data_IF_059758985638
#
_entry.id   IF_059758985638
#
_cell.length_a   1.000
_cell.length_b   1.000
_cell.length_c   1.000
_cell.angle_alpha   90.00
_cell.angle_beta   90.00
_cell.angle_gamma   90.00
#
_symmetry.space_group_name_H-M   'P 1'
#
loop_
_entity.id
_entity.type
_entity.pdbx_description
1 polymer ?
#
# COMPACT_ATOMS: atom_id res chain seq x y z
N UNK A 1 4.39 -35.11 -32.46
CA UNK A 1 3.75 -36.18 -32.11
C UNK A 1 2.68 -36.71 -32.99
N UNK A 2 3.36 -38.19 -33.69
CA UNK A 2 2.59 -38.24 -34.55
C UNK A 2 1.60 -39.66 -34.23
N UNK A 3 0.41 -39.81 -34.32
CA UNK A 3 -0.46 -41.23 -34.15
C UNK A 3 -0.35 -41.79 -35.35
N UNK A 4 -0.19 -43.12 -34.68
CA UNK A 4 0.02 -44.41 -36.20
C UNK A 4 -1.85 -44.55 -36.51
N UNK A 5 -1.74 -44.80 -37.84
CA UNK A 5 -3.09 -45.27 -38.26
C UNK A 5 -2.57 -46.65 -38.71
N UNK A 6 -4.07 -47.13 -37.92
CA UNK A 6 -3.94 -48.89 -37.77
C UNK A 6 -4.88 -49.09 -39.43
N UNK A 7 -4.45 -50.60 -39.73
CA UNK A 7 -5.21 -50.58 -41.29
C UNK A 7 -6.22 -51.84 -41.29
N UNK A 8 -6.98 -51.54 -42.28
CA UNK A 8 -8.11 -52.43 -42.26
C UNK A 8 -7.72 -53.80 -42.60
N UNK A 9 -8.04 -54.78 -42.18
CA UNK A 9 -8.06 -56.38 -43.08
C UNK A 9 -9.09 -56.94 -43.03
N UNK A 10 -10.25 -56.62 -43.98
CA UNK A 10 -11.48 -57.56 -44.24
C UNK A 10 -11.21 -59.20 -44.32
N UNK A 11 -11.49 -60.48 -43.84
CA UNK A 11 -11.29 -60.96 -44.07
C UNK A 11 -12.66 -61.42 -44.55
N UNK A 12 -12.82 -62.10 -45.90
CA UNK A 12 -14.02 -63.01 -46.46
C UNK A 12 -13.95 -64.34 -46.23
N UNK A 13 -14.88 -64.67 -45.19
CA UNK A 13 -15.41 -66.08 -45.11
C UNK A 13 -16.88 -66.72 -45.31
N UNK A 14 -16.72 -67.57 -46.35
CA UNK A 14 -17.54 -68.41 -46.60
C UNK A 14 -18.56 -69.03 -46.38
N UNK A 15 -20.02 -68.26 -46.69
CA UNK A 15 -21.41 -69.14 -46.65
C UNK A 15 -21.10 -70.49 -47.21
N UNK A 16 -21.75 -71.27 -46.28
CA UNK A 16 -22.23 -72.60 -46.16
C UNK A 16 -23.41 -72.72 -45.75
N UNK A 17 -24.78 -73.42 -46.54
CA UNK A 17 -26.03 -73.50 -46.59
C UNK A 17 -25.98 -74.86 -45.54
N UNK A 18 -26.30 -74.85 -44.51
CA UNK A 18 -27.05 -76.24 -43.97
C UNK A 18 -28.22 -76.17 -43.41
N UNK A 19 -29.41 -77.03 -43.72
CA UNK A 19 -30.45 -76.99 -43.59
C UNK A 19 -30.82 -77.96 -42.78
N UNK A 20 -30.99 -77.91 -41.58
CA UNK A 20 -31.30 -78.91 -40.28
C UNK A 20 -32.72 -78.29 -39.79
N UNK A 21 -33.04 -79.74 -39.69
CA UNK A 21 -34.27 -80.04 -39.19
C UNK A 21 -35.48 -79.73 -38.54
N UNK A 22 -36.75 -79.34 -38.00
CA UNK A 22 -37.23 -79.31 -36.81
C UNK A 22 -37.54 -80.69 -36.30
N UNK A 23 -36.37 -80.97 -35.78
CA UNK A 23 -36.97 -82.11 -34.49
C UNK A 23 -37.23 -81.69 -33.04
N UNK A 24 -38.68 -81.51 -32.66
CA UNK A 24 -38.91 -80.46 -31.26
C UNK A 24 -37.83 -81.14 -29.93
N UNK A 25 -36.89 -80.49 -30.17
CA UNK A 25 -36.44 -80.20 -28.82
C UNK A 25 -36.74 -79.08 -27.77
N UNK A 26 -37.29 -80.03 -26.64
CA UNK A 26 -37.15 -78.97 -25.49
C UNK A 26 -36.23 -78.16 -25.54
N UNK A 27 -36.65 -76.63 -25.90
CA UNK A 27 -36.00 -75.54 -25.95
C UNK A 27 -35.80 -75.10 -24.43
N UNK A 28 -34.94 -75.66 -23.70
CA UNK A 28 -34.36 -75.33 -22.60
C UNK A 28 -33.89 -73.79 -22.40
N UNK A 29 -33.58 -73.20 -21.35
CA UNK A 29 -33.14 -72.47 -21.07
C UNK A 29 -31.34 -72.17 -21.33
N UNK A 30 -30.87 -71.19 -22.79
CA UNK A 30 -29.16 -71.56 -22.82
C UNK A 30 -28.26 -71.62 -21.26
N UNK A 31 -28.24 -72.99 -21.10
CA UNK A 31 -26.86 -72.77 -19.83
C UNK A 31 -26.47 -71.66 -19.71
N UNK A 32 -25.66 -71.20 -21.18
CA UNK A 32 -24.79 -70.54 -21.25
C UNK A 32 -24.87 -68.72 -20.67
N UNK A 33 -26.19 -68.66 -21.42
CA UNK A 33 -27.18 -67.25 -20.95
C UNK A 33 -27.29 -67.18 -19.06
N UNK A 34 -27.90 -68.16 -18.75
CA UNK A 34 -28.41 -68.39 -17.06
C UNK A 34 -26.59 -67.86 -16.45
N UNK A 35 -25.31 -68.67 -17.01
CA UNK A 35 -24.15 -69.07 -16.52
C UNK A 35 -23.88 -67.18 -16.57
N UNK A 36 -23.81 -67.04 -17.62
CA UNK A 36 -23.49 -65.11 -17.77
C UNK A 36 -24.35 -64.30 -17.14
N UNK A 37 -25.77 -64.42 -16.76
CA UNK A 37 -26.32 -63.43 -15.97
C UNK A 37 -25.68 -63.77 -14.53
N UNK A 38 -25.51 -65.12 -14.39
CA UNK A 38 -25.00 -65.20 -12.61
C UNK A 38 -23.58 -64.91 -12.66
N UNK A 39 -22.57 -64.83 -13.95
CA UNK A 39 -21.11 -64.23 -13.73
C UNK A 39 -20.99 -63.06 -13.42
N UNK A 40 -22.33 -62.24 -14.42
CA UNK A 40 -22.53 -61.03 -14.00
C UNK A 40 -22.60 -60.15 -12.84
N UNK A 41 -23.48 -60.96 -11.86
CA UNK A 41 -23.97 -60.87 -10.74
C UNK A 41 -23.38 -60.80 -9.87
N UNK A 42 -22.05 -61.53 -10.19
CA UNK A 42 -20.78 -61.62 -8.99
C UNK A 42 -19.62 -61.13 -9.66
N UNK A 43 -19.40 -60.01 -10.21
CA UNK A 43 -18.62 -59.26 -11.09
C UNK A 43 -18.21 -58.26 -10.23
N UNK A 44 -17.17 -58.41 -9.99
CA UNK A 44 -16.51 -56.55 -9.09
C UNK A 44 -17.18 -55.13 -9.81
N UNK A 45 -17.38 -54.96 -11.21
CA UNK A 45 -17.89 -53.72 -11.62
C UNK A 45 -19.46 -53.93 -11.49
N UNK A 46 -20.46 -55.50 -11.15
CA UNK A 46 -21.44 -54.67 -10.42
C UNK A 46 -21.77 -54.70 -9.00
N UNK A 47 -20.72 -55.11 -8.08
CA UNK A 47 -20.50 -54.55 -6.84
C UNK A 47 -20.20 -52.98 -6.41
N UNK A 48 -19.19 -52.13 -7.52
CA UNK A 48 -18.81 -51.16 -7.46
C UNK A 48 -20.69 -50.36 -8.35
N UNK A 49 -21.33 -50.84 -9.26
CA UNK A 49 -22.46 -50.37 -9.27
C UNK A 49 -23.39 -50.27 -8.39
N UNK A 50 -23.77 -51.58 -7.99
CA UNK A 50 -24.35 -51.70 -6.74
C UNK A 50 -24.45 -50.10 -5.39
N UNK A 51 -23.10 -49.62 -5.46
CA UNK A 51 -22.53 -48.61 -4.35
C UNK A 51 -23.05 -47.58 -5.13
N UNK A 52 -22.96 -47.16 -6.49
CA UNK A 52 -22.47 -46.38 -7.24
C UNK A 52 -24.36 -45.71 -7.82
N UNK A 53 -24.80 -46.73 -8.76
CA UNK A 53 -26.23 -47.21 -9.51
C UNK A 53 -27.11 -47.96 -8.52
N UNK A 54 -27.21 -47.70 -7.55
CA UNK A 54 -28.30 -49.32 -6.89
C UNK A 54 -29.29 -49.43 -7.55
N UNK A 55 -30.58 -48.23 -8.09
CA UNK A 55 -31.75 -48.57 -8.73
C UNK A 55 -31.35 -49.19 -10.02
N UNK A 56 -30.44 -48.88 -11.17
CA UNK A 56 -29.58 -49.66 -11.67
C UNK A 56 -29.76 -51.21 -12.12
N UNK A 57 -29.05 -51.49 -10.72
CA UNK A 57 -28.87 -52.84 -10.28
C UNK A 57 -30.01 -53.85 -10.01
N UNK A 58 -30.92 -52.92 -9.12
CA UNK A 58 -32.15 -53.51 -8.86
C UNK A 58 -33.10 -53.73 -9.71
N UNK A 59 -32.93 -53.05 -10.92
CA UNK A 59 -34.19 -53.18 -12.09
C UNK A 59 -33.36 -54.75 -12.92
N UNK A 60 -32.13 -54.73 -12.89
CA UNK A 60 -31.66 -56.21 -13.36
C UNK A 60 -32.25 -57.26 -12.36
N UNK A 61 -31.96 -57.21 -11.02
CA UNK A 61 -32.16 -58.08 -10.22
C UNK A 61 -33.54 -58.47 -10.25
N UNK A 62 -34.34 -57.27 -10.90
CA UNK A 62 -35.65 -58.04 -10.79
C UNK A 62 -36.09 -58.87 -12.55
N UNK A 63 -35.34 -58.43 -13.11
CA UNK A 63 -35.58 -59.04 -14.53
C UNK A 63 -34.82 -60.48 -14.31
N UNK A 64 -33.83 -60.88 -13.62
CA UNK A 64 -33.42 -62.18 -13.28
C UNK A 64 -34.21 -62.94 -12.48
N UNK A 65 -35.09 -62.45 -11.75
CA UNK A 65 -35.97 -62.93 -10.59
C UNK A 65 -37.14 -63.24 -11.75
N UNK A 66 -37.90 -62.47 -12.52
CA UNK A 66 -39.02 -63.14 -13.63
C UNK A 66 -38.35 -64.05 -14.42
N UNK A 67 -37.05 -64.16 -15.14
CA UNK A 67 -36.45 -65.03 -15.73
C UNK A 67 -36.25 -66.52 -15.01
N UNK A 68 -36.02 -66.64 -13.80
CA UNK A 68 -36.35 -67.44 -12.72
C UNK A 68 -37.75 -68.19 -12.57
N UNK A 69 -38.86 -67.00 -12.29
CA UNK A 69 -39.67 -67.77 -12.15
C UNK A 69 -40.83 -67.95 -13.72
N UNK A 70 -40.27 -67.58 -14.66
CA UNK A 70 -40.76 -68.27 -16.12
C UNK A 70 -40.02 -69.48 -16.42
N UNK A 71 -38.98 -69.97 -15.88
CA UNK A 71 -38.25 -71.11 -16.11
C UNK A 71 -39.12 -72.04 -15.14
N UNK A 72 -39.57 -71.64 -13.97
CA UNK A 72 -39.69 -72.51 -13.20
C UNK A 72 -41.27 -72.75 -13.47
N UNK A 73 -41.82 -71.76 -14.37
CA UNK A 73 -43.32 -72.25 -14.66
C UNK A 73 -43.16 -72.92 -16.11
N UNK A 74 -42.08 -73.35 -16.85
CA UNK A 74 -41.67 -74.37 -17.94
C UNK A 74 -41.86 -73.70 -19.01
N UNK A 75 -42.16 -72.19 -18.83
CA UNK A 75 -42.02 -71.23 -20.31
C UNK A 75 -40.50 -70.60 -20.38
N UNK A 76 -39.34 -71.34 -21.14
CA UNK A 76 -38.37 -70.98 -21.26
C UNK A 76 -37.68 -70.02 -22.25
N UNK A 77 -38.56 -69.80 -23.06
CA UNK A 77 -39.18 -68.66 -24.18
C UNK A 77 -39.04 -67.28 -23.14
N UNK A 78 -39.74 -67.19 -22.73
CA UNK A 78 -40.00 -65.78 -21.42
C UNK A 78 -38.27 -65.68 -20.68
N UNK A 79 -38.05 -67.34 -20.09
CA UNK A 79 -36.85 -67.20 -19.35
C UNK A 79 -35.77 -66.31 -19.80
N UNK A 80 -35.50 -67.02 -21.46
CA UNK A 80 -34.91 -66.49 -22.42
C UNK A 80 -34.22 -65.11 -22.03
N UNK A 81 -35.71 -64.24 -22.55
CA UNK A 81 -36.07 -62.74 -22.84
C UNK A 81 -35.92 -62.13 -21.50
N UNK A 82 -36.15 -62.13 -20.63
CA UNK A 82 -35.71 -61.86 -18.83
C UNK A 82 -34.36 -62.12 -18.98
N UNK A 83 -33.74 -62.90 -19.20
CA UNK A 83 -32.23 -62.84 -18.87
C UNK A 83 -31.29 -62.05 -19.54
N UNK A 84 -31.90 -62.31 -21.40
CA UNK A 84 -31.19 -60.92 -21.73
C UNK A 84 -31.35 -59.74 -21.06
N UNK A 85 -32.35 -59.24 -20.83
CA UNK A 85 -32.90 -57.84 -19.78
C UNK A 85 -32.39 -57.98 -19.19
N UNK A 86 -32.17 -58.75 -18.42
CA UNK A 86 -31.24 -58.72 -17.17
C UNK A 86 -29.84 -58.15 -16.88
N UNK A 87 -29.62 -58.61 -18.05
CA UNK A 87 -27.76 -58.78 -18.58
C UNK A 87 -27.58 -57.22 -19.39
N UNK A 88 -28.36 -57.12 -19.73
CA UNK A 88 -28.75 -56.25 -20.45
C UNK A 88 -28.82 -54.44 -19.15
N UNK A 89 -29.79 -54.77 -18.46
CA UNK A 89 -29.46 -54.00 -17.45
C UNK A 89 -28.48 -53.72 -16.71
N UNK A 90 -28.15 -54.85 -16.01
CA UNK A 90 -26.77 -54.61 -15.46
C UNK A 90 -25.44 -54.26 -16.32
N UNK A 91 -25.14 -54.26 -17.55
CA UNK A 91 -24.27 -53.53 -18.42
C UNK A 91 -24.86 -52.17 -18.07
N UNK A 92 -25.81 -51.67 -18.41
CA UNK A 92 -26.52 -50.40 -17.77
C UNK A 92 -26.17 -49.68 -16.67
N UNK A 93 -26.28 -50.73 -15.54
CA UNK A 93 -25.93 -50.20 -14.57
C UNK A 93 -24.43 -50.13 -14.07
N UNK A 94 -23.25 -51.07 -14.58
CA UNK A 94 -22.30 -50.63 -14.67
C UNK A 94 -21.47 -49.19 -15.48
N UNK A 95 -22.54 -48.98 -16.75
CA UNK A 95 -21.94 -47.61 -17.14
C UNK A 95 -22.58 -46.21 -16.40
N UNK A 96 -23.79 -46.65 -15.73
CA UNK A 96 -23.93 -45.52 -14.67
C UNK A 96 -23.28 -45.41 -13.56
N UNK A 97 -22.43 -46.38 -12.91
CA UNK A 97 -22.12 -46.46 -12.43
C UNK A 97 -20.23 -45.63 -12.67
N UNK A 98 -19.66 -46.11 -13.60
CA UNK A 98 -18.32 -45.48 -14.38
C UNK A 98 -18.57 -43.66 -14.67
N UNK A 99 -19.90 -43.70 -15.04
CA UNK A 99 -20.36 -41.98 -15.22
C UNK A 99 -20.31 -41.51 -13.67
N UNK A 100 -21.17 -42.22 -12.55
CA UNK A 100 -21.34 -41.49 -11.46
C UNK A 100 -20.14 -41.63 -11.14
N UNK A 101 -19.03 -42.24 -11.08
CA UNK A 101 -17.79 -42.22 -10.38
C UNK A 101 -16.93 -40.99 -10.74
N UNK A 102 -17.11 -40.99 -12.35
CA UNK A 102 -16.36 -39.83 -12.86
C UNK A 102 -17.13 -38.27 -13.00
N UNK A 103 -18.10 -38.66 -12.43
CA UNK A 103 -18.89 -37.14 -12.00
C UNK A 103 -18.34 -36.71 -10.38
N UNK A 104 -18.03 -37.82 -9.22
CA UNK A 104 -17.38 -37.47 -8.06
C UNK A 104 -15.95 -37.12 -8.62
N UNK A 105 -15.63 -37.51 -9.13
CA UNK A 105 -13.86 -37.33 -9.61
C UNK A 105 -13.29 -35.75 -9.73
N UNK A 106 -14.45 -35.93 -10.80
CA UNK A 106 -14.78 -34.03 -11.31
C UNK A 106 -14.64 -32.76 -9.88
N UNK A 107 -15.95 -33.09 -9.37
CA UNK A 107 -16.03 -32.32 -8.30
C UNK A 107 -15.12 -31.91 -7.19
N UNK A 108 -13.73 -33.54 -7.04
CA UNK A 108 -12.94 -33.44 -6.54
C UNK A 108 -11.70 -32.73 -7.02
N UNK A 109 -11.72 -32.83 -8.10
CA UNK A 109 -10.35 -32.46 -8.68
C UNK A 109 -10.54 -30.70 -9.24
N UNK A 110 -12.26 -30.56 -9.06
CA UNK A 110 -12.70 -29.01 -8.95
C UNK A 110 -12.25 -28.15 -8.23
N UNK A 111 -12.44 -28.98 -6.81
CA UNK A 111 -12.43 -28.49 -5.67
C UNK A 111 -11.04 -28.31 -5.07
N UNK A 112 -9.91 -29.05 -5.61
CA UNK A 112 -8.63 -29.42 -5.30
C UNK A 112 -8.04 -27.86 -6.88
N UNK A 113 -8.79 -27.56 -7.34
CA UNK A 113 -8.15 -26.83 -8.57
C UNK A 113 -8.56 -25.41 -7.54
N UNK A 114 -9.90 -25.09 -7.39
CA UNK A 114 -10.11 -24.20 -6.33
C UNK A 114 -9.35 -23.39 -5.36
N UNK A 115 -8.72 -24.43 -4.61
CA UNK A 115 -7.28 -24.89 -3.00
C UNK A 115 -6.47 -24.24 -4.09
N UNK A 116 -5.92 -24.62 -4.54
CA UNK A 116 -4.94 -23.97 -5.80
C UNK A 116 -5.06 -22.58 -5.99
N UNK A 117 -5.91 -22.33 -7.04
CA UNK A 117 -5.98 -21.11 -7.27
C UNK A 117 -5.91 -19.89 -5.92
N UNK A 118 -6.61 -20.70 -4.91
CA UNK A 118 -7.08 -19.84 -4.03
C UNK A 118 -5.30 -19.38 -3.22
N UNK A 119 -4.46 -20.64 -2.73
CA UNK A 119 -3.58 -20.64 -2.45
C UNK A 119 -2.44 -19.49 -3.56
N UNK A 120 -2.28 -19.81 -4.45
CA UNK A 120 -1.48 -18.69 -5.46
C UNK A 120 -1.81 -17.72 -5.42
N UNK A 121 -3.08 -17.42 -5.49
CA UNK A 121 -3.37 -15.60 -5.13
C UNK A 121 -2.75 -15.52 -4.05
N UNK A 122 -2.68 -16.34 -2.52
CA UNK A 122 -2.64 -15.58 -1.19
C UNK A 122 -0.80 -15.66 -1.39
N UNK A 123 -0.36 -16.52 -1.95
CA UNK A 123 1.29 -16.52 -2.50
C UNK A 123 1.81 -15.18 -3.25
N UNK A 124 0.97 -14.57 -4.09
CA UNK A 124 1.00 -13.45 -5.21
C UNK A 124 0.85 -12.27 -3.92
N UNK A 125 0.00 -12.07 -3.27
CA UNK A 125 -0.02 -11.12 -2.23
C UNK A 125 0.88 -10.76 -1.28
N UNK A 126 1.74 -12.05 -0.76
CA UNK A 126 2.53 -12.02 0.01
C UNK A 126 3.86 -11.85 -0.56
N UNK A 127 3.94 -12.29 -1.89
CA UNK A 127 5.39 -11.81 -2.65
C UNK A 127 5.35 -9.98 -2.93
N UNK A 128 4.20 -9.99 -2.63
CA UNK A 128 4.05 -8.68 -3.20
C UNK A 128 4.13 -7.60 -2.25
N UNK A 129 3.61 -8.41 -0.94
CA UNK A 129 4.01 -7.77 0.76
C UNK A 129 5.73 -7.09 0.77
N UNK A 130 6.04 -8.48 0.93
CA UNK A 130 7.77 -8.81 0.90
C UNK A 130 8.06 -8.21 -0.06
N UNK A 131 7.97 -7.82 -1.05
CA UNK A 131 8.82 -6.89 -2.00
C UNK A 131 8.50 -5.58 -1.45
N UNK A 132 7.43 -4.57 -1.17
CA UNK A 132 7.05 -3.39 -0.72
C UNK A 132 8.21 -3.69 0.06
N UNK A 133 8.55 -4.76 1.53
CA UNK A 133 8.87 -4.65 2.77
C UNK A 133 10.76 -4.16 2.10
N UNK A 134 10.45 -4.56 1.36
CA UNK A 134 12.47 -4.89 0.97
C UNK A 134 13.16 -3.54 0.54
N UNK A 135 12.18 -2.93 -0.59
CA UNK A 135 11.93 -1.65 -0.97
C UNK A 135 12.00 -0.76 -0.42
N UNK A 136 11.38 -0.22 0.61
CA UNK A 136 11.28 0.57 2.20
C UNK A 136 12.86 0.32 2.96
N UNK A 137 12.69 -0.97 3.17
CA UNK A 137 14.02 -1.41 4.12
C UNK A 137 15.52 -0.64 2.84
N UNK A 138 15.14 -0.71 1.88
CA UNK A 138 16.25 -0.20 0.66
C UNK A 138 16.53 1.47 0.66
N UNK A 139 15.32 1.44 0.91
CA UNK A 139 15.46 3.15 1.04
C UNK A 139 15.57 3.70 2.43
N UNK A 140 15.16 3.19 3.30
CA UNK A 140 16.13 3.43 5.00
C UNK A 140 17.41 3.39 4.78
N UNK A 141 18.31 2.55 4.56
CA UNK A 141 19.34 1.94 4.13
C UNK A 141 19.93 2.84 3.58
N UNK A 142 19.37 3.04 2.24
CA UNK A 142 19.77 4.63 1.81
C UNK A 142 20.07 5.85 2.21
N UNK A 143 18.81 5.96 2.82
CA UNK A 143 19.03 7.55 3.76
C UNK A 143 20.11 7.22 4.81
N UNK A 144 20.17 6.45 5.41
CA UNK A 144 20.81 5.88 6.57
C UNK A 144 22.42 6.01 6.15
N UNK A 145 23.25 5.75 4.85
CA UNK A 145 24.18 5.72 4.52
C UNK A 145 24.56 6.62 4.08
N UNK A 146 23.60 7.35 3.35
CA UNK A 146 23.59 8.81 2.73
C UNK A 146 23.53 9.77 3.73
N UNK A 147 23.22 9.86 5.31
CA UNK A 147 23.32 10.55 6.17
C UNK A 147 24.45 9.85 7.37
N UNK A 148 25.46 8.78 6.57
CA UNK A 148 26.73 8.12 7.83
C UNK A 148 27.89 8.90 6.77
N UNK A 149 28.58 9.94 7.62
CA UNK A 149 29.46 10.48 7.60
C UNK A 149 30.65 9.90 7.10
N UNK A 150 31.40 10.19 6.58
CA UNK A 150 32.76 9.50 6.03
C UNK A 150 33.44 10.10 7.11
N UNK A 151 34.62 9.33 7.49
CA UNK A 151 35.05 9.40 8.41
C UNK A 151 35.89 10.54 8.43
N UNK A 152 35.82 11.67 9.29
CA UNK A 152 36.38 12.98 8.73
C UNK A 152 37.78 12.97 9.53
N UNK A 153 39.04 12.98 9.01
CA UNK A 153 40.96 12.78 9.37
C UNK A 153 40.41 13.18 10.86
N UNK A 154 41.39 13.07 11.86
CA UNK A 154 41.55 13.24 13.02
C UNK A 154 42.42 14.90 12.72
N UNK A 155 41.47 15.69 13.78
CA UNK A 155 42.49 16.71 13.64
C UNK A 155 41.60 17.91 13.06
N UNK A 156 41.35 18.55 13.83
CA UNK A 156 40.39 20.24 13.45
C UNK A 156 41.74 20.99 13.17
N UNK A 157 41.94 21.34 12.00
CA UNK A 157 42.54 22.67 11.52
C UNK A 157 41.41 24.02 12.39
N UNK A 158 42.19 25.17 12.91
CA UNK A 158 41.76 26.19 13.49
C UNK A 158 40.76 26.91 12.73
N UNK A 159 40.70 26.73 10.99
CA UNK A 159 40.28 27.01 9.93
C UNK A 159 38.91 26.48 9.98
N UNK A 160 38.63 25.15 10.45
CA UNK A 160 37.93 24.07 10.15
C UNK A 160 36.58 24.22 11.32
N UNK A 161 37.53 24.33 12.62
CA UNK A 161 36.61 25.00 13.54
C UNK A 161 36.06 26.36 13.44
N UNK A 162 36.80 27.54 13.04
CA UNK A 162 36.47 28.66 12.77
C UNK A 162 34.78 28.43 11.37
N UNK A 163 34.75 27.27 10.75
CA UNK A 163 33.62 27.29 9.52
C UNK A 163 32.74 26.68 10.22
N UNK A 164 32.99 25.68 10.97
CA UNK A 164 32.11 25.01 11.84
C UNK A 164 31.05 25.98 13.00
N UNK A 165 31.89 26.74 13.24
CA UNK A 165 30.97 28.01 14.29
C UNK A 165 30.32 28.50 13.83
N UNK A 166 30.79 29.23 12.27
CA UNK A 166 29.76 30.07 11.51
C UNK A 166 28.71 29.18 11.10
N UNK A 167 29.04 28.04 10.67
CA UNK A 167 27.62 26.85 10.31
C UNK A 167 26.91 26.36 11.58
N UNK A 168 27.16 26.73 12.39
CA UNK A 168 26.13 26.47 14.06
C UNK A 168 25.09 27.25 13.94
N UNK A 169 26.13 28.88 13.97
CA UNK A 169 25.41 30.23 13.81
C UNK A 169 23.82 30.45 12.62
N UNK A 170 24.40 29.64 12.17
CA UNK A 170 23.38 29.33 10.93
C UNK A 170 22.51 28.60 11.18
N UNK A 171 22.58 27.04 11.54
CA UNK A 171 21.50 26.41 11.81
C UNK A 171 20.70 26.56 13.13
N UNK A 172 21.17 27.46 14.25
CA UNK A 172 20.60 27.65 15.68
C UNK A 172 19.86 29.00 14.78
N UNK A 173 20.04 30.14 14.14
CA UNK A 173 19.17 30.97 13.30
C UNK A 173 17.93 30.04 13.24
N UNK A 174 18.62 29.51 11.75
CA UNK A 174 17.36 28.76 11.38
C UNK A 174 16.18 27.72 11.86
N UNK A 175 17.18 27.23 12.97
CA UNK A 175 16.23 26.55 13.95
C UNK A 175 14.85 27.45 14.98
N UNK A 176 15.56 28.17 15.51
CA UNK A 176 14.76 29.67 15.64
C UNK A 176 13.35 30.05 14.79
N UNK A 177 13.87 29.81 13.73
CA UNK A 177 12.99 30.74 12.50
C UNK A 177 11.70 29.59 12.32
N UNK A 178 12.44 28.49 11.85
CA UNK A 178 11.28 27.13 12.10
C UNK A 178 10.85 26.94 13.20
N UNK A 179 11.51 26.65 15.00
CA UNK A 179 10.49 26.61 15.94
C UNK A 179 10.09 27.84 16.40
N UNK A 180 9.58 28.99 16.00
CA UNK A 180 8.93 29.97 15.67
C UNK A 180 7.30 30.25 15.08
N UNK A 181 8.19 29.65 13.49
CA UNK A 181 7.12 29.30 12.65
C UNK A 181 6.17 28.24 13.19
N UNK A 182 6.84 27.59 13.79
CA UNK A 182 5.66 26.49 14.41
C UNK A 182 4.90 26.23 15.46
N UNK A 183 4.88 27.16 16.26
CA UNK A 183 4.71 27.80 17.39
C UNK A 183 3.58 28.52 16.95
N UNK A 184 3.85 29.02 15.40
CA UNK A 184 2.39 29.86 15.26
C UNK A 184 1.64 29.02 14.65
N UNK A 185 1.81 28.17 14.28
CA UNK A 185 0.88 26.90 13.63
C UNK A 185 0.32 26.26 14.74
N UNK A 186 0.73 26.04 16.16
CA UNK A 186 0.63 25.40 16.95
C UNK A 186 1.40 25.14 18.08
N UNK A 187 1.49 23.94 18.97
CA UNK A 187 2.53 24.25 20.15
C UNK A 187 4.02 23.43 19.48
N UNK A 188 4.77 23.70 20.22
CA UNK A 188 6.54 23.13 20.17
C UNK A 188 7.14 23.06 21.92
N UNK A 189 7.14 21.24 21.59
CA UNK A 189 7.73 20.86 23.04
C UNK A 189 8.50 21.81 23.65
N UNK A 190 8.22 22.02 25.20
CA UNK A 190 9.09 22.94 25.78
C UNK A 190 10.37 22.67 26.26
N UNK A 191 10.89 21.44 26.10
CA UNK A 191 12.27 20.61 25.70
C UNK A 191 13.12 21.43 24.83
N UNK A 192 12.41 21.28 23.51
CA UNK A 192 13.05 22.12 22.29
C UNK A 192 13.35 23.43 22.14
N UNK A 193 12.31 24.34 22.94
CA UNK A 193 12.36 25.77 23.11
C UNK A 193 13.94 25.69 24.33
N UNK A 194 13.80 24.81 24.94
CA UNK A 194 15.13 25.26 25.93
C UNK A 194 16.28 24.72 25.79
N UNK A 195 16.42 23.49 25.00
CA UNK A 195 17.69 23.44 24.33
C UNK A 195 18.26 24.08 22.66
N UNK A 196 17.41 25.19 22.77
CA UNK A 196 17.34 25.91 21.24
C UNK A 196 17.83 27.08 22.11
N UNK A 197 17.40 28.09 23.31
CA UNK A 197 17.94 28.65 24.25
C UNK A 197 19.45 28.39 24.53
N UNK A 198 19.71 27.02 24.88
CA UNK A 198 20.66 26.70 25.38
C UNK A 198 22.34 27.00 24.24
N UNK A 199 21.66 26.01 23.36
CA UNK A 199 22.25 26.63 21.90
C UNK A 199 22.57 28.01 21.90
N UNK A 200 21.67 28.83 21.32
CA UNK A 200 22.14 30.03 21.69
C UNK A 200 22.85 30.75 22.61
N UNK A 201 23.18 30.28 23.84
CA UNK A 201 23.95 30.76 25.12
C UNK A 201 25.68 29.88 24.22
N UNK A 202 25.36 29.20 24.30
CA UNK A 202 26.91 28.18 23.88
C UNK A 202 27.05 28.67 22.61
N UNK A 203 26.76 29.16 21.75
CA UNK A 203 27.38 29.79 20.22
C UNK A 203 27.83 31.21 21.01
N UNK A 204 27.01 31.98 21.22
CA UNK A 204 27.17 33.42 22.17
C UNK A 204 28.50 33.72 22.54
N UNK A 205 28.87 32.36 23.33
CA UNK A 205 30.40 32.59 24.30
C UNK A 205 31.23 32.05 23.27
N UNK A 206 31.43 32.36 21.91
CA UNK A 206 32.79 32.44 21.18
C UNK A 206 33.64 31.88 21.08
N UNK A 207 33.42 30.46 22.02
CA UNK A 207 33.97 29.21 22.40
C UNK A 207 34.16 28.80 20.94
N UNK A 208 35.17 27.85 20.68
CA UNK A 208 34.74 27.23 19.16
C UNK A 208 34.26 25.95 19.40
N UNK A 209 33.21 25.33 18.49
CA UNK A 209 31.84 24.16 18.80
C UNK A 209 33.42 22.56 19.11
N UNK A 210 32.99 21.92 19.69
CA UNK A 210 33.58 20.80 19.54
C UNK A 210 32.72 20.02 18.36
N UNK A 211 32.81 18.61 17.45
CA UNK A 211 32.26 18.21 16.48
C UNK A 211 30.71 18.14 16.84
N UNK A 212 30.78 17.14 18.12
CA UNK A 212 29.02 16.56 19.20
C UNK A 212 28.34 18.13 19.10
N UNK A 213 29.13 19.17 19.87
CA UNK A 213 28.04 20.39 19.77
C UNK A 213 27.53 20.78 18.14
N UNK A 214 28.51 20.46 17.26
CA UNK A 214 27.76 21.32 16.02
C UNK A 214 26.72 20.24 15.49
N UNK A 215 27.03 18.84 15.53
CA UNK A 215 26.02 17.87 15.33
C UNK A 215 24.50 18.04 16.00
N UNK A 216 24.46 18.47 17.46
CA UNK A 216 23.47 19.09 18.07
C UNK A 216 22.95 19.97 17.54
N UNK A 217 23.35 21.26 16.92
CA UNK A 217 22.64 21.98 16.26
C UNK A 217 22.24 21.68 14.79
N UNK A 218 22.69 21.22 14.13
CA UNK A 218 21.85 20.36 13.25
C UNK A 218 20.86 19.52 13.60
N UNK A 219 20.64 18.43 14.44
CA UNK A 219 19.91 17.83 14.83
C UNK A 219 18.46 18.97 15.83
N UNK A 220 18.85 19.90 16.19
CA UNK A 220 17.65 21.04 16.56
C UNK A 220 17.14 21.48 15.77
N UNK A 221 17.59 22.26 14.66
CA UNK A 221 16.95 22.23 12.94
C UNK A 221 16.27 21.50 12.58
N UNK A 222 17.00 20.46 12.52
CA UNK A 222 15.94 19.34 12.29
C UNK A 222 14.63 18.68 13.05
N UNK A 223 14.77 18.83 14.30
CA UNK A 223 13.51 18.49 14.86
C UNK A 223 12.85 19.70 15.14
N UNK A 224 13.41 21.18 14.82
CA UNK A 224 12.28 22.52 14.33
C UNK A 224 11.49 22.52 13.25
N UNK A 225 12.41 21.87 12.47
CA UNK A 225 11.37 21.12 11.31
C UNK A 225 10.20 20.27 10.97
N UNK A 226 10.89 18.88 11.79
CA UNK A 226 9.82 17.99 12.03
C UNK A 226 8.30 18.47 13.07
N UNK A 227 8.89 19.69 14.00
CA UNK A 227 7.93 20.45 14.41
C UNK A 227 6.57 21.31 13.76
N UNK A 228 7.51 21.68 12.48
CA UNK A 228 7.02 22.93 11.71
C UNK A 228 6.06 22.29 11.06
N UNK A 229 6.66 20.85 10.54
CA UNK A 229 5.69 20.05 9.66
C UNK A 229 4.72 19.23 10.23
N UNK A 230 4.78 19.25 11.75
CA UNK A 230 3.41 18.25 12.33
C UNK A 230 2.28 19.51 12.34
N UNK A 231 2.66 20.73 12.85
CA UNK A 231 1.89 21.81 12.75
C UNK A 231 1.32 22.24 11.47
N UNK A 232 1.82 22.08 10.35
CA UNK A 232 1.24 22.30 8.82
C UNK A 232 0.43 20.95 8.60
N UNK A 233 0.35 19.67 9.29
CA UNK A 233 -0.21 18.80 9.04
C UNK A 233 -1.68 18.73 10.22
N UNK A 234 -1.23 19.53 11.15
CA UNK A 234 -2.59 19.38 12.25
C UNK A 234 -3.43 21.03 11.47
N UNK A 235 -2.99 22.08 11.19
CA UNK A 235 -3.40 22.81 10.09
C UNK A 235 -4.25 22.87 8.92
N UNK A 236 -4.37 21.50 8.26
CA UNK A 236 -4.92 21.53 7.22
C UNK A 236 -6.55 20.81 7.26
N UNK A 237 -6.74 21.44 8.38
CA UNK A 237 -8.37 21.04 8.18
C UNK A 237 -9.63 22.08 7.57
N UNK A 238 -8.38 23.34 6.90
CA UNK A 238 -9.03 24.47 6.30
C UNK A 238 -8.70 25.35 5.90
N UNK A 239 -7.30 25.16 4.88
CA UNK A 239 -6.32 26.16 4.95
C UNK A 239 -6.10 25.96 2.90
N UNK A 240 -6.55 27.38 2.73
CA UNK A 240 -5.90 27.41 0.96
C UNK A 240 -4.52 27.46 1.04
N UNK A 241 -4.63 27.49 -0.09
CA UNK A 241 -2.82 26.81 -1.00
C UNK A 241 -1.80 27.95 -0.77
N UNK A 242 -0.49 28.17 -0.13
CA UNK A 242 0.44 28.74 -0.10
C UNK A 242 0.78 29.66 -1.51
N UNK A 243 0.26 28.61 -2.26
CA UNK A 243 0.35 29.19 -3.90
C UNK A 243 -0.50 30.24 -4.37
N UNK A 244 -1.37 30.52 -3.74
CA UNK A 244 -2.58 31.40 -4.09
C UNK A 244 -2.00 32.79 -3.61
N UNK A 245 -1.36 33.01 -2.11
CA UNK A 245 -0.37 33.88 -1.61
C UNK A 245 0.54 34.51 -1.83
N UNK A 246 1.74 33.58 -3.17
CA UNK A 246 2.67 33.37 -3.60
C UNK A 246 2.16 34.15 -5.13
N UNK A 247 0.90 33.70 -5.39
CA UNK A 247 0.62 34.29 -6.90
C UNK A 247 0.24 35.89 -6.74
N UNK A 248 -0.89 36.06 -5.87
CA UNK A 248 -1.52 37.83 -5.01
C UNK A 248 -0.16 38.39 -4.75
N UNK A 249 1.24 38.21 -4.30
CA UNK A 249 2.22 38.97 -4.01
C UNK A 249 2.81 39.28 -5.17
N UNK A 250 3.39 38.26 -5.96
CA UNK A 250 3.71 38.41 -7.48
C UNK A 250 2.88 39.35 -8.38
N UNK A 251 1.64 39.20 -8.30
CA UNK A 251 1.08 39.60 -9.55
C UNK A 251 0.92 41.26 -8.49
N UNK A 252 1.00 41.74 -7.58
CA UNK A 252 1.27 43.21 -7.15
C UNK A 252 2.63 43.98 -7.59
N UNK A 253 3.62 43.49 -8.09
CA UNK A 253 4.38 43.74 -8.71
C UNK A 253 5.96 44.17 -7.46
N UNK A 254 5.31 44.02 -6.41
CA UNK A 254 5.77 45.72 -5.51
C UNK A 254 7.35 44.99 -4.42
N UNK A 255 6.56 43.34 -4.50
CA UNK A 255 7.41 42.30 -3.91
C UNK A 255 8.14 41.23 -4.76
N UNK A 256 9.04 40.71 -4.23
CA UNK A 256 9.73 39.97 -4.74
C UNK A 256 9.92 38.59 -3.73
N UNK A 257 8.49 37.76 -3.53
CA UNK A 257 7.84 36.44 -2.98
C UNK A 257 8.76 35.39 -3.65
N UNK A 258 9.33 34.85 -2.25
CA UNK A 258 9.81 33.18 -2.80
C UNK A 258 9.48 32.46 -1.57
N UNK A 259 9.41 31.15 -2.08
CA UNK A 259 9.28 30.07 -1.20
C UNK A 259 10.09 29.24 -0.62
N UNK A 260 10.27 29.29 0.34
CA UNK A 260 11.11 28.24 1.08
C UNK A 260 10.39 26.92 2.45
N UNK A 261 10.97 26.58 3.06
CA UNK A 261 10.48 25.45 3.68
C UNK A 261 10.08 26.26 4.75
N UNK A 262 9.58 27.64 5.32
CA UNK A 262 9.00 28.21 6.01
C UNK A 262 7.79 28.89 5.74
N UNK A 263 7.87 28.85 4.51
CA UNK A 263 5.98 29.43 3.72
C UNK A 263 6.88 30.46 2.94
N UNK A 264 5.70 31.49 1.96
CA UNK A 264 5.99 32.52 1.37
C UNK A 264 6.96 33.57 1.87
N UNK A 265 8.27 33.93 1.53
CA UNK A 265 9.27 34.66 2.42
C UNK A 265 8.95 36.21 1.42
N UNK A 266 9.10 37.28 2.17
CA UNK A 266 9.12 38.79 1.16
C UNK A 266 10.27 39.43 2.00
N UNK A 267 11.44 39.55 1.07
CA UNK A 267 12.19 40.24 1.53
C UNK A 267 12.18 42.04 1.34
N UNK A 268 12.11 43.06 2.59
CA UNK A 268 12.43 44.26 2.44
C UNK A 268 13.75 44.65 2.80
N UNK A 269 14.73 45.26 1.67
CA UNK A 269 16.03 45.54 1.30
C UNK A 269 15.84 47.26 2.31
N UNK A 270 16.90 47.63 2.75
CA UNK A 270 17.03 48.86 3.59
C UNK A 270 15.55 49.77 4.21
N UNK A 271 14.50 48.99 4.67
CA UNK A 271 13.94 49.62 5.78
C UNK A 271 14.17 50.52 6.61
N UNK A 272 14.77 50.71 7.11
CA UNK A 272 15.68 51.65 7.79
C UNK A 272 16.58 52.80 7.45
N UNK A 273 16.54 54.47 7.74
CA UNK A 273 17.21 54.93 8.01
C UNK A 273 17.63 55.84 9.34
N UNK A 274 18.82 55.03 9.73
CA UNK A 274 18.81 56.03 11.09
C UNK A 274 18.59 55.13 11.90
N UNK A 275 17.51 55.99 13.20
CA UNK A 275 16.54 55.04 14.17
C UNK A 275 15.39 55.18 13.43
N UNK A 276 14.74 55.35 12.58
CA UNK A 276 13.81 55.46 11.65
C UNK A 276 13.15 54.70 10.46
N UNK A 277 11.93 54.07 10.47
CA UNK A 277 11.82 53.38 9.30
C UNK A 277 11.11 54.16 8.12
N UNK A 278 11.91 54.15 7.11
CA UNK A 278 11.14 54.88 5.68
C UNK A 278 10.31 54.86 5.46
N UNK A 279 9.23 55.59 4.89
CA UNK A 279 8.58 55.93 4.31
C UNK A 279 7.63 55.19 4.09
N UNK A 280 8.69 54.68 2.48
CA UNK A 280 8.36 53.49 1.72
C UNK A 280 8.19 52.18 2.12
N UNK A 281 9.04 52.17 3.51
CA UNK A 281 9.04 50.22 4.05
C UNK A 281 7.47 50.41 4.69
N UNK A 282 7.50 51.49 5.59
CA UNK A 282 6.30 51.80 6.00
C UNK A 282 4.89 51.42 5.51
N UNK A 283 4.79 51.92 4.18
CA UNK A 283 3.50 52.05 3.16
C UNK A 283 3.51 50.32 2.40
N UNK A 284 4.92 50.02 2.48
CA UNK A 284 4.98 48.23 2.22
C UNK A 284 4.65 47.78 2.99
N UNK A 285 4.66 47.53 4.38
CA UNK A 285 4.04 46.88 5.55
C UNK A 285 2.68 47.13 5.78
N UNK A 286 2.46 48.11 5.55
CA UNK A 286 0.67 48.34 5.47
C UNK A 286 0.13 47.52 4.96
N UNK A 287 0.51 47.67 3.69
CA UNK A 287 -0.28 46.49 2.13
C UNK A 287 0.27 45.21 3.05
N UNK A 288 1.01 44.60 3.19
CA UNK A 288 1.49 43.38 3.57
C UNK A 288 0.27 43.33 4.74
N UNK A 289 0.39 43.92 5.87
CA UNK A 289 -0.83 43.95 7.10
C UNK A 289 -2.39 43.85 5.85
N UNK A 290 -2.65 44.00 5.04
CA UNK A 290 -3.88 44.11 4.15
C UNK A 290 -4.04 42.65 3.40
N UNK A 291 -3.10 42.52 3.33
CA UNK A 291 -2.72 41.16 2.34
C UNK A 291 -3.25 39.92 3.79
N UNK A 292 -2.24 39.95 4.70
CA UNK A 292 -2.61 39.25 5.66
C UNK A 292 -4.03 39.24 6.48
N UNK A 293 -4.40 40.57 6.11
CA UNK A 293 -6.29 40.31 6.64
C UNK A 293 -7.04 39.73 5.93
N UNK A 294 -6.50 39.48 4.50
CA UNK A 294 -7.21 38.95 3.70
C UNK A 294 -7.39 37.49 3.64
N UNK A 295 -6.48 36.70 4.34
CA UNK A 295 -5.48 35.61 4.09
C UNK A 295 -5.53 35.27 5.92
N UNK A 296 -6.60 35.22 6.74
CA UNK A 296 -6.48 34.73 7.94
C UNK A 296 -6.20 33.42 8.58
N UNK A 297 -6.32 32.78 7.23
CA UNK A 297 -5.56 31.31 7.49
C UNK A 297 -3.89 31.37 7.76
N UNK A 298 -3.58 32.16 7.47
CA UNK A 298 -1.88 32.35 7.67
C UNK A 298 -1.42 32.47 8.68
N UNK A 299 -0.13 32.20 9.55
CA UNK A 299 0.44 33.10 10.74
C UNK A 299 1.56 34.00 9.89
N UNK A 300 1.87 34.96 10.74
CA UNK A 300 3.05 35.80 9.97
C UNK A 300 4.22 35.56 10.86
N UNK A 301 5.51 35.57 10.34
CA UNK A 301 6.62 35.88 11.00
C UNK A 301 7.26 36.84 10.65
N UNK A 302 7.66 37.99 11.35
CA UNK A 302 8.60 39.37 11.03
C UNK A 302 10.10 38.65 11.13
N UNK A 303 10.99 38.74 10.46
CA UNK A 303 12.27 38.29 10.49
C UNK A 303 13.29 39.51 10.48
N UNK A 304 13.92 40.00 11.54
CA UNK A 304 14.48 41.55 11.31
C UNK A 304 16.69 40.85 11.53
N UNK A 305 16.82 41.08 10.25
CA UNK A 305 18.46 41.03 10.62
C UNK A 305 19.12 42.19 10.95
N UNK A 306 20.03 42.31 11.76
CA UNK A 306 21.00 43.69 11.87
C UNK A 306 22.00 42.62 12.14
N UNK A 307 23.44 43.23 10.81
CA UNK A 307 24.28 43.18 11.10
C UNK A 307 25.74 44.14 11.97
N UNK A 308 24.96 44.70 12.98
CA UNK A 308 25.71 45.47 13.83
C UNK A 308 25.04 45.36 15.14
N UNK A 309 25.97 45.04 16.52
CA UNK A 309 25.77 44.56 17.89
C UNK A 309 24.26 45.77 18.24
N UNK A 310 25.11 46.81 17.99
CA UNK A 310 24.94 48.55 18.79
C UNK A 310 23.57 49.28 18.03
N UNK A 311 23.13 48.75 16.70
CA UNK A 311 21.99 49.25 16.13
C UNK A 311 20.83 48.43 16.93
N UNK A 312 20.91 47.23 17.18
CA UNK A 312 20.07 45.96 17.71
C UNK A 312 19.12 46.69 18.91
N UNK A 313 19.54 47.36 19.40
CA UNK A 313 18.82 47.79 20.70
C UNK A 313 17.93 49.09 20.20
N UNK A 314 18.54 50.05 19.53
CA UNK A 314 17.77 51.75 19.04
C UNK A 314 16.33 50.93 17.90
N UNK A 315 17.12 50.05 17.08
CA UNK A 315 16.57 49.04 16.27
C UNK A 315 15.01 48.15 17.05
N UNK A 316 15.78 47.77 18.09
CA UNK A 316 14.64 46.98 18.87
C UNK A 316 13.76 47.95 19.46
N UNK A 317 13.85 49.24 19.79
CA UNK A 317 12.97 49.90 20.24
C UNK A 317 12.13 50.88 19.47
N UNK A 318 12.81 51.11 18.56
CA UNK A 318 11.84 51.51 17.06
C UNK A 318 11.42 50.73 16.04
N UNK A 319 11.46 49.75 16.19
CA UNK A 319 10.92 48.06 15.62
C UNK A 319 10.02 47.31 16.56
N UNK A 320 10.72 47.89 17.71
CA UNK A 320 9.21 47.75 18.59
C UNK A 320 8.28 49.07 18.87
N UNK A 321 8.50 50.07 18.43
CA UNK A 321 7.73 50.71 18.10
C UNK A 321 7.38 50.67 16.65
N UNK A 322 7.84 50.44 15.67
CA UNK A 322 7.31 50.38 14.60
C UNK A 322 6.73 49.00 14.35
N UNK A 323 7.20 47.62 15.07
CA UNK A 323 6.40 46.21 14.77
C UNK A 323 5.57 46.65 15.65
N UNK A 324 5.55 47.65 16.84
CA UNK A 324 3.94 48.30 17.67
C UNK A 324 3.33 48.80 16.58
N UNK A 325 3.67 49.77 16.14
CA UNK A 325 3.03 50.13 14.46
C UNK A 325 2.38 49.25 13.71
N UNK A 326 3.42 48.53 12.90
CA UNK A 326 3.27 47.42 12.18
C UNK A 326 2.06 45.88 13.14
N UNK A 327 2.29 45.78 14.47
CA UNK A 327 1.30 45.07 14.65
C UNK A 327 0.30 46.25 15.02
N UNK A 328 0.26 47.25 15.15
CA UNK A 328 -0.87 47.58 15.32
C UNK A 328 -1.90 47.90 13.97
N UNK A 329 -1.18 48.11 12.94
CA UNK A 329 -1.39 47.86 11.45
C UNK A 329 -2.10 46.76 10.47
N UNK A 330 -0.84 45.70 11.27
CA UNK A 330 -1.54 44.28 10.56
C UNK A 330 -2.68 43.68 11.85
N UNK A 331 -2.60 43.93 13.12
CA UNK A 331 -3.66 43.57 14.18
C UNK A 331 -4.90 44.24 13.99
N UNK A 332 -4.84 45.41 13.27
CA UNK A 332 -6.23 46.20 12.62
C UNK A 332 -6.82 45.62 12.10
N UNK A 333 -6.53 44.38 11.29
CA UNK A 333 -7.32 43.59 10.52
C UNK A 333 -7.20 41.78 11.03
N UNK A 334 -6.05 41.58 11.54
CA UNK A 334 -5.85 39.85 11.82
C UNK A 334 -5.86 39.78 13.29
N UNK A 335 -6.09 38.57 13.64
CA UNK A 335 -6.23 37.82 14.92
C UNK A 335 -4.60 38.00 15.71
N UNK A 336 -4.36 38.70 17.06
CA UNK A 336 -3.15 39.01 17.45
C UNK A 336 -2.14 38.14 18.23
N UNK A 337 -2.79 36.83 17.94
CA UNK A 337 -2.61 35.61 18.25
C UNK A 337 -1.57 34.63 16.99
N UNK A 338 -1.32 35.23 15.49
CA UNK A 338 -1.22 34.76 14.60
C UNK A 338 0.35 35.45 14.34
N UNK A 339 0.96 36.44 14.85
CA UNK A 339 2.21 37.24 14.22
C UNK A 339 3.38 37.02 15.21
N UNK A 340 4.64 36.79 15.04
CA UNK A 340 5.52 36.61 15.69
C UNK A 340 6.64 37.95 15.30
N UNK A 341 7.72 37.88 16.27
CA UNK A 341 8.53 39.10 15.10
C UNK A 341 10.37 37.99 16.25
N UNK A 342 10.78 37.85 15.34
CA UNK A 342 12.19 37.36 15.78
C UNK A 342 13.44 37.99 15.26
N UNK A 343 14.29 38.41 15.94
CA UNK A 343 15.28 39.30 15.97
C UNK A 343 16.77 38.29 15.37
N UNK A 344 17.34 38.48 14.68
CA UNK A 344 18.70 37.85 14.32
C UNK A 344 19.44 38.31 13.71
N UNK A 345 20.89 38.20 14.25
CA UNK A 345 21.73 39.08 14.36
C UNK A 345 22.60 38.86 15.68
N UNK A 346 23.74 39.11 15.65
CA UNK A 346 25.21 39.22 17.07
C UNK A 346 24.03 39.87 18.22
N UNK A 347 23.84 39.02 19.46
CA UNK A 347 23.61 39.46 20.54
C UNK A 347 24.95 39.57 21.81
N UNK A 348 25.54 40.35 22.11
CA UNK A 348 26.09 40.18 22.88
C UNK A 348 25.76 38.93 24.22
#
# INVERSE_FOLDING_TARGET
>A
MSFPTLRTAALAALLSSGVVGCGGAAAGLDPKLAASVQTMRQSAALKDAERLAPQAVAAGDEEDRLSKAALAAGDTTGAGIHAERALARYNRARILARQNQAVRDLGAVSTDLEKAEAAKTALSADRDRVQNENADLEKKLAVLTASARPEGPEGTSPERAAARLEAAKTFVSEARLLCGAAELLGEVPADLTQKLGDADKRIAGGKGLDPAAYDEMVQLRASCLLALTKGRRSAKSGAEHPDLLLAELSEAGTYAPARDERGVLVSLKDPFAGEGMVKAAEDRLHELGRVATAHPTFAVQIVVHDPSDKRAQAAKAAFASAAGATKVALVRGTAKNRVDVVFVGARE
#
